data_IF_652775335416
#
_entry.id   IF_652775335416
#
_cell.length_a   1.000
_cell.length_b   1.000
_cell.length_c   1.000
_cell.angle_alpha   90.00
_cell.angle_beta   90.00
_cell.angle_gamma   90.00
#
_symmetry.space_group_name_H-M   'P 1'
#
loop_
_entity.id
_entity.type
_entity.pdbx_description
1 polymer ?
#
# COMPACT_ATOMS: atom_id res chain seq x y z
N UNK A 1 21.15 -22.12 -1.09
CA UNK A 1 21.41 -21.62 -1.89
C UNK A 1 20.09 -21.29 -2.81
N UNK A 2 19.36 -20.93 -3.09
CA UNK A 2 18.33 -20.88 -3.70
C UNK A 2 18.84 -20.06 -4.88
N UNK A 3 19.74 -21.03 -6.13
CA UNK A 3 19.43 -20.19 -6.88
C UNK A 3 17.80 -19.78 -7.77
N UNK A 4 18.24 -18.47 -7.55
CA UNK A 4 16.51 -18.33 -8.26
C UNK A 4 16.79 -17.77 -9.55
N UNK A 5 16.14 -17.66 -10.93
CA UNK A 5 16.26 -17.90 -11.93
C UNK A 5 16.58 -16.33 -12.28
N UNK A 6 15.96 -15.31 -11.88
CA UNK A 6 15.65 -13.82 -12.25
C UNK A 6 15.89 -13.33 -11.20
N UNK A 7 15.75 -11.84 -11.33
CA UNK A 7 15.76 -10.82 -9.96
C UNK A 7 14.39 -10.42 -9.72
N UNK A 8 13.61 -9.99 -10.09
CA UNK A 8 12.17 -9.68 -10.23
C UNK A 8 11.11 -10.24 -10.98
N UNK A 9 10.02 -10.51 -9.91
CA UNK A 9 9.03 -11.14 -10.78
C UNK A 9 7.83 -9.91 -10.56
N UNK A 10 7.06 -9.79 -11.47
CA UNK A 10 6.30 -8.60 -11.68
C UNK A 10 4.55 -9.93 -12.40
N UNK A 11 4.03 -9.77 -10.97
CA UNK A 11 2.18 -9.79 -11.00
C UNK A 11 1.54 -9.48 -11.19
N UNK A 12 0.89 -9.88 -12.58
CA UNK A 12 -0.24 -8.96 -12.97
C UNK A 12 -1.41 -9.51 -13.11
N UNK A 13 -2.65 -9.74 -11.81
CA UNK A 13 -4.15 -9.93 -11.70
C UNK A 13 -4.84 -9.35 -13.05
N UNK A 14 -5.62 -10.10 -13.65
CA UNK A 14 -6.64 -9.27 -14.11
C UNK A 14 -8.06 -9.87 -14.50
N UNK A 15 -8.88 -9.50 -14.59
CA UNK A 15 -10.31 -10.33 -14.57
C UNK A 15 -11.11 -9.44 -15.82
N UNK A 16 -12.18 -10.42 -15.74
CA UNK A 16 -13.04 -9.82 -17.03
C UNK A 16 -13.75 -8.52 -16.22
N UNK A 17 -14.18 -7.56 -17.73
CA UNK A 17 -14.15 -6.16 -17.95
C UNK A 17 -15.19 -6.48 -18.67
N UNK A 18 -16.07 -5.70 -18.33
CA UNK A 18 -17.39 -5.47 -19.48
C UNK A 18 -17.66 -4.37 -20.69
N UNK A 19 -16.22 -3.46 -20.36
CA UNK A 19 -16.49 -2.42 -21.21
C UNK A 19 -14.97 -2.16 -22.24
N UNK A 20 -13.58 -2.62 -21.80
CA UNK A 20 -12.31 -2.84 -22.33
C UNK A 20 -11.37 -3.15 -21.73
N UNK A 21 -10.84 -3.99 -21.85
CA UNK A 21 -9.83 -4.44 -21.19
C UNK A 21 -8.36 -4.12 -21.48
N UNK A 22 -7.80 -3.70 -20.30
CA UNK A 22 -6.32 -2.52 -20.14
C UNK A 22 -5.34 -4.06 -20.73
N UNK A 23 -5.56 -4.97 -20.26
CA UNK A 23 -3.77 -5.90 -20.53
C UNK A 23 -3.01 -5.63 -21.06
N UNK A 24 -3.68 -5.64 -22.27
CA UNK A 24 -2.61 -5.84 -23.61
C UNK A 24 -1.65 -4.30 -23.32
N UNK A 25 -2.62 -3.10 -23.53
CA UNK A 25 -1.75 -1.69 -23.15
C UNK A 25 -0.92 -1.89 -22.31
N UNK A 26 -0.89 -2.52 -20.79
CA UNK A 26 -0.31 -2.51 -19.48
C UNK A 26 1.12 -3.95 -19.74
N UNK A 27 0.74 -4.27 -20.79
CA UNK A 27 1.92 -5.26 -21.39
C UNK A 27 2.99 -4.74 -22.20
N UNK A 28 2.37 -4.11 -23.27
CA UNK A 28 3.13 -3.51 -24.26
C UNK A 28 4.18 -2.26 -23.11
N UNK A 29 3.41 -1.52 -22.39
CA UNK A 29 3.62 -0.34 -21.73
C UNK A 29 5.67 -0.99 -20.83
N UNK A 30 5.04 -2.29 -20.37
CA UNK A 30 5.66 -3.13 -19.27
C UNK A 30 7.27 -3.17 -20.24
N UNK A 31 6.78 -4.55 -21.41
CA UNK A 31 7.65 -5.13 -22.13
C UNK A 31 8.37 -4.02 -22.95
N UNK A 32 8.13 -3.36 -23.83
CA UNK A 32 8.97 -2.34 -24.55
C UNK A 32 9.54 -1.48 -23.70
N UNK A 33 9.58 -1.01 -22.69
CA UNK A 33 10.12 -0.66 -21.44
C UNK A 33 11.62 -1.20 -21.05
N UNK A 34 11.46 -2.43 -21.36
CA UNK A 34 12.89 -3.32 -20.50
C UNK A 34 13.63 -3.33 -21.84
N UNK A 35 14.95 -3.27 -21.50
CA UNK A 35 16.08 -3.25 -22.31
C UNK A 35 16.42 -5.04 -22.10
N UNK A 36 17.47 -5.34 -23.08
CA UNK A 36 17.60 -7.08 -23.93
C UNK A 36 17.66 -7.80 -22.43
N UNK A 37 18.58 -6.97 -21.79
CA UNK A 37 19.58 -7.92 -20.17
C UNK A 37 18.27 -8.23 -19.31
N UNK A 38 17.46 -7.02 -19.19
CA UNK A 38 16.64 -7.20 -18.28
C UNK A 38 15.24 -7.65 -18.52
N UNK A 39 14.66 -8.09 -19.60
CA UNK A 39 14.12 -9.11 -20.17
C UNK A 39 14.55 -10.29 -19.89
N UNK A 40 16.13 -10.76 -19.42
CA UNK A 40 16.39 -11.63 -19.13
C UNK A 40 16.12 -11.94 -17.49
N UNK A 41 16.75 -11.31 -16.25
CA UNK A 41 16.29 -10.85 -15.83
C UNK A 41 14.92 -10.57 -14.43
N UNK A 42 13.88 -10.45 -15.56
CA UNK A 42 12.27 -11.26 -14.87
C UNK A 42 11.79 -12.00 -15.61
N UNK A 43 10.56 -12.11 -14.73
CA UNK A 43 9.46 -13.09 -15.25
C UNK A 43 7.77 -11.69 -14.93
N UNK A 44 7.08 -12.11 -16.06
CA UNK A 44 6.18 -10.97 -15.60
C UNK A 44 4.86 -12.46 -15.75
N UNK A 45 3.94 -11.98 -14.50
CA UNK A 45 3.20 -13.77 -14.57
C UNK A 45 1.67 -12.84 -15.04
N UNK A 46 1.14 -13.16 -15.87
CA UNK A 46 -0.27 -12.79 -15.45
C UNK A 46 -1.02 -13.78 -15.30
N UNK A 47 -2.02 -13.18 -13.78
CA UNK A 47 -2.90 -14.26 -13.55
C UNK A 47 -4.38 -13.96 -14.14
N UNK A 48 -5.04 -14.79 -14.67
CA UNK A 48 -6.49 -14.33 -15.41
C UNK A 48 -7.31 -15.22 -13.82
N UNK A 49 -7.57 -13.84 -13.65
CA UNK A 49 -8.83 -14.59 -12.00
C UNK A 49 -10.35 -14.99 -12.99
N UNK A 50 -10.31 -15.84 -13.63
CA UNK A 50 -11.86 -15.82 -14.30
C UNK A 50 -11.62 -17.48 -14.02
N UNK A 51 -12.51 -17.74 -14.29
CA UNK A 51 -13.06 -19.63 -14.31
C UNK A 51 -14.00 -20.35 -15.26
N UNK A 52 -14.57 -19.30 -16.06
CA UNK A 52 -14.67 -19.97 -17.46
C UNK A 52 -13.98 -19.65 -18.23
N UNK A 53 -13.46 -20.96 -18.96
CA UNK A 53 -12.54 -21.98 -19.37
C UNK A 53 -13.18 -21.18 -20.74
N UNK A 54 -13.82 -20.72 -21.18
CA UNK A 54 -14.12 -19.99 -22.92
C UNK A 54 -13.50 -18.78 -22.34
N UNK A 55 -13.64 -17.97 -21.91
CA UNK A 55 -13.33 -16.77 -21.22
C UNK A 55 -11.77 -16.70 -21.44
N UNK A 56 -11.54 -17.60 -20.64
CA UNK A 56 -9.69 -17.54 -20.52
C UNK A 56 -8.69 -18.13 -21.51
N UNK A 57 -9.27 -19.25 -22.46
CA UNK A 57 -9.29 -19.61 -23.19
C UNK A 57 -9.27 -18.37 -24.59
N UNK A 58 -9.68 -17.52 -24.39
CA UNK A 58 -9.98 -16.18 -25.28
C UNK A 58 -8.93 -15.12 -25.22
N UNK A 59 -8.65 -15.20 -23.52
CA UNK A 59 -7.66 -14.04 -23.30
C UNK A 59 -6.40 -15.11 -23.76
N UNK A 60 -6.13 -15.77 -23.23
CA UNK A 60 -4.92 -16.68 -23.51
C UNK A 60 -4.43 -16.87 -25.68
N UNK A 61 -5.28 -16.81 -26.46
CA UNK A 61 -5.30 -16.76 -27.62
C UNK A 61 -5.28 -15.24 -28.37
N UNK A 62 -5.42 -14.17 -27.19
CA UNK A 62 -5.46 -12.79 -27.67
C UNK A 62 -4.03 -12.20 -27.06
N UNK A 63 -3.47 -13.06 -25.79
CA UNK A 63 -2.24 -13.05 -25.78
C UNK A 63 -1.04 -13.54 -26.08
N UNK A 64 -0.92 -15.14 -26.72
CA UNK A 64 -0.30 -15.81 -27.53
C UNK A 64 -0.30 -14.66 -28.90
N UNK A 65 -1.54 -14.33 -29.45
CA UNK A 65 -1.31 -13.42 -30.71
C UNK A 65 -0.33 -12.50 -30.62
N UNK A 66 0.08 -11.29 -30.14
CA UNK A 66 0.45 -10.24 -29.27
C UNK A 66 1.76 -10.82 -28.99
N UNK A 67 1.95 -11.23 -27.91
CA UNK A 67 3.29 -11.60 -27.23
C UNK A 67 3.37 -13.07 -27.43
N UNK A 68 3.32 -13.60 -28.68
CA UNK A 68 4.17 -15.10 -28.77
C UNK A 68 5.30 -15.30 -28.27
N UNK A 69 6.42 -14.35 -28.60
CA UNK A 69 7.81 -14.39 -28.14
C UNK A 69 7.90 -14.23 -26.78
N UNK A 70 7.76 -13.36 -26.40
CA UNK A 70 7.65 -13.08 -24.81
C UNK A 70 7.11 -14.42 -23.92
N UNK A 71 5.99 -15.03 -24.67
CA UNK A 71 5.73 -16.19 -23.61
C UNK A 71 6.47 -17.59 -24.10
N UNK A 72 6.93 -17.62 -25.21
CA UNK A 72 7.93 -18.58 -25.70
C UNK A 72 9.12 -18.67 -25.15
N UNK A 73 9.46 -17.06 -24.61
CA UNK A 73 10.47 -16.88 -23.86
C UNK A 73 11.05 -17.20 -22.42
N UNK A 74 9.55 -17.55 -22.00
CA UNK A 74 9.50 -17.57 -20.52
C UNK A 74 9.12 -16.46 -19.86
N UNK A 75 9.14 -15.21 -20.72
CA UNK A 75 9.44 -13.58 -20.11
C UNK A 75 7.92 -13.45 -19.40
N UNK A 76 7.07 -13.55 -20.33
CA UNK A 76 5.27 -13.65 -19.47
C UNK A 76 4.94 -15.38 -19.35
N UNK A 77 4.66 -15.45 -18.04
CA UNK A 77 3.95 -16.46 -17.98
C UNK A 77 2.29 -16.30 -17.83
N UNK A 78 1.33 -17.08 -18.22
CA UNK A 78 0.15 -17.28 -18.02
C UNK A 78 -0.54 -18.10 -17.16
N UNK A 79 -1.51 -17.77 -16.10
CA UNK A 79 -1.88 -18.78 -14.90
C UNK A 79 -3.42 -18.47 -15.00
N UNK A 80 -4.05 -19.63 -14.67
CA UNK A 80 -5.43 -19.02 -14.34
C UNK A 80 -5.85 -20.56 -13.35
N UNK A 81 -6.90 -19.73 -12.27
CA UNK A 81 -6.82 -20.68 -10.80
C UNK A 81 -7.91 -21.91 -11.16
N UNK A 82 -7.54 -23.07 -10.73
CA UNK A 82 -8.98 -23.96 -11.08
C UNK A 82 -10.10 -23.07 -10.33
N UNK A 83 -11.86 -23.73 -10.92
CA UNK A 83 -12.86 -23.61 -9.94
C UNK A 83 -12.90 -23.87 -8.59
N UNK A 84 -11.90 -24.64 -8.39
CA UNK A 84 -12.30 -25.57 -7.31
C UNK A 84 -11.41 -24.28 -5.97
N UNK A 85 -10.21 -23.95 -6.11
CA UNK A 85 -9.94 -22.68 -5.76
C UNK A 85 -10.45 -21.89 -5.10
N UNK A 86 -11.50 -21.45 -5.67
CA UNK A 86 -12.33 -20.16 -4.72
C UNK A 86 -13.37 -20.69 -3.62
N UNK A 87 -13.51 -20.52 -2.35
CA UNK A 87 -15.18 -21.14 -1.99
C UNK A 87 -15.90 -20.51 -2.45
N UNK A 88 -17.13 -20.77 -1.38
CA UNK A 88 -18.30 -20.40 -1.45
C UNK A 88 -18.54 -19.10 -1.32
N UNK A 89 -18.62 -18.16 -2.16
CA UNK A 89 -18.59 -16.37 -2.50
C UNK A 89 -20.15 -16.25 -2.22
N UNK A 90 -20.63 -16.61 -2.30
CA UNK A 90 -22.28 -16.38 -2.60
C UNK A 90 -22.71 -15.59 -1.02
N UNK A 91 -22.23 -16.77 0.43
CA UNK A 91 -22.70 -16.11 1.54
C UNK A 91 -21.71 -15.36 2.56
N UNK A 92 -21.30 -14.31 1.41
CA UNK A 92 -20.57 -13.13 2.67
C UNK A 92 -21.06 -12.27 3.59
N UNK A 93 -20.52 -11.86 4.76
CA UNK A 93 -21.04 -10.90 5.90
C UNK A 93 -20.50 -9.71 4.87
N UNK A 94 -21.78 -8.30 4.73
CA UNK A 94 -21.98 -7.17 4.58
C UNK A 94 -20.78 -6.16 5.40
N UNK A 95 -19.56 -5.97 4.90
CA UNK A 95 -19.01 -5.13 5.90
C UNK A 95 -18.71 -3.66 5.12
N UNK A 96 -18.23 -2.98 6.15
CA UNK A 96 -18.21 -1.07 5.75
C UNK A 96 -19.12 -0.59 4.35
N UNK A 97 -20.17 -1.03 4.67
CA UNK A 97 -21.39 -0.37 3.83
C UNK A 97 -21.35 -1.01 2.51
N UNK A 98 -20.44 -1.87 2.21
CA UNK A 98 -20.36 -1.88 0.83
C UNK A 98 -21.38 -2.87 -0.01
N UNK A 99 -22.05 -3.05 -1.20
CA UNK A 99 -22.66 -3.99 -1.22
C UNK A 99 -22.38 -5.16 -1.45
N UNK A 100 -23.43 -6.39 -1.70
CA UNK A 100 -23.15 -7.70 -1.88
C UNK A 100 -21.62 -8.12 -3.06
N UNK A 101 -22.14 -7.01 -4.05
CA UNK A 101 -20.71 -7.21 -5.28
C UNK A 101 -19.59 -7.05 -4.57
N UNK A 102 -19.91 -5.78 -4.31
CA UNK A 102 -18.58 -5.19 -3.72
C UNK A 102 -17.42 -5.67 -2.78
N UNK A 103 -18.49 -6.37 -2.10
CA UNK A 103 -17.80 -7.03 -1.06
C UNK A 103 -17.24 -8.88 -1.40
N UNK A 104 -17.87 -9.09 -2.32
CA UNK A 104 -17.30 -10.67 -3.49
C UNK A 104 -16.16 -10.10 -4.03
N UNK A 105 -16.39 -9.04 -4.99
CA UNK A 105 -15.56 -8.70 -5.65
C UNK A 105 -13.75 -8.43 -4.46
N UNK A 106 -13.81 -7.65 -3.42
CA UNK A 106 -12.74 -7.37 -2.77
C UNK A 106 -12.24 -9.15 -2.24
N UNK A 107 -13.13 -9.60 -1.68
CA UNK A 107 -12.55 -11.31 -1.12
C UNK A 107 -12.22 -11.79 -1.96
N UNK A 108 -12.36 -11.76 -3.40
CA UNK A 108 -11.76 -12.64 -4.44
C UNK A 108 -11.00 -11.96 -4.57
N UNK A 109 -10.49 -10.65 -4.88
CA UNK A 109 -9.22 -10.27 -5.38
C UNK A 109 -8.13 -10.25 -4.07
N UNK A 110 -8.42 -10.96 -2.89
CA UNK A 110 -7.49 -11.24 -1.67
C UNK A 110 -7.47 -12.33 -2.16
N UNK A 111 -8.35 -13.13 -2.65
CA UNK A 111 -7.66 -14.58 -3.28
C UNK A 111 -6.74 -14.80 -4.39
N UNK A 112 -7.35 -13.65 -5.83
CA UNK A 112 -6.35 -13.85 -6.82
C UNK A 112 -5.04 -13.46 -6.56
N UNK A 113 -4.91 -12.27 -5.50
CA UNK A 113 -3.44 -11.97 -5.14
C UNK A 113 -2.82 -13.14 -4.31
N UNK A 114 -3.22 -13.89 -3.31
CA UNK A 114 -2.24 -14.84 -2.86
C UNK A 114 -1.88 -16.62 -3.76
N UNK A 115 -2.64 -16.42 -4.62
CA UNK A 115 -2.55 -17.38 -5.55
C UNK A 115 -1.57 -16.80 -6.83
N UNK A 116 -1.43 -15.98 -6.91
CA UNK A 116 -0.49 -15.06 -7.82
C UNK A 116 1.01 -14.88 -6.96
N UNK A 117 1.11 -15.02 -5.82
CA UNK A 117 2.22 -14.53 -4.93
C UNK A 117 2.56 -15.74 -4.67
N UNK A 118 1.92 -17.12 -4.17
CA UNK A 118 2.19 -18.41 -4.00
C UNK A 118 2.86 -18.80 -5.36
N UNK A 119 2.48 -19.10 -6.30
CA UNK A 119 2.65 -19.13 -8.09
C UNK A 119 4.12 -18.27 -8.15
N UNK A 120 4.41 -16.62 -7.77
CA UNK A 120 5.77 -16.50 -7.85
C UNK A 120 6.50 -16.15 -7.12
N UNK A 121 6.68 -17.30 -5.89
CA UNK A 121 7.62 -17.07 -4.72
C UNK A 121 8.58 -17.56 -5.22
N UNK A 122 8.81 -18.75 -5.93
CA UNK A 122 10.14 -19.48 -6.28
C UNK A 122 10.84 -18.91 -7.41
N UNK A 123 10.36 -18.01 -7.97
CA UNK A 123 11.20 -17.58 -9.94
C UNK A 123 11.94 -16.04 -9.52
N UNK A 124 11.88 -15.43 -8.61
CA UNK A 124 12.59 -14.35 -8.14
C UNK A 124 13.33 -14.17 -6.89
N UNK A 125 14.22 -13.31 -6.47
CA UNK A 125 14.58 -12.48 -5.58
C UNK A 125 13.43 -11.87 -5.15
N UNK A 126 12.69 -11.01 -5.85
CA UNK A 126 11.71 -9.76 -5.38
C UNK A 126 10.99 -10.19 -6.13
N UNK A 127 9.55 -9.89 -5.75
CA UNK A 127 8.05 -10.37 -6.31
C UNK A 127 7.58 -8.35 -6.21
N UNK A 128 7.04 -8.03 -7.21
CA UNK A 128 6.15 -7.07 -7.58
C UNK A 128 4.97 -7.19 -7.73
N UNK A 129 4.02 -6.70 -6.86
CA UNK A 129 2.26 -6.27 -7.04
C UNK A 129 1.85 -5.48 -7.78
N UNK A 130 1.96 -5.62 -9.37
CA UNK A 130 0.96 -4.66 -10.41
C UNK A 130 -0.42 -4.99 -10.73
N UNK A 131 -0.83 -4.52 -11.49
CA UNK A 131 -2.04 -4.06 -11.88
C UNK A 131 -2.58 -4.03 -13.74
N UNK A 132 -3.40 -4.50 -13.84
CA UNK A 132 -3.51 -5.04 -15.53
C UNK A 132 -3.52 -3.36 -16.06
N UNK A 133 -3.90 -2.27 -15.60
CA UNK A 133 -4.06 -0.84 -16.10
C UNK A 133 -3.10 0.04 -15.75
N UNK A 134 -1.91 -0.21 -15.45
CA UNK A 134 -0.59 0.35 -15.31
C UNK A 134 0.04 1.24 -16.77
N UNK A 135 1.23 1.97 -16.38
CA UNK A 135 1.43 2.96 -17.51
C UNK A 135 2.96 3.10 -16.81
N UNK A 136 3.95 2.32 -17.02
CA UNK A 136 5.28 2.55 -16.75
C UNK A 136 5.97 3.69 -17.21
N UNK A 137 7.28 4.23 -16.84
CA UNK A 137 7.97 5.02 -16.72
C UNK A 137 9.40 4.35 -17.65
N UNK A 138 9.92 5.12 -18.59
CA UNK A 138 10.98 4.36 -19.25
C UNK A 138 12.00 4.57 -17.84
N UNK A 139 13.05 3.56 -17.73
CA UNK A 139 14.29 2.74 -16.82
C UNK A 139 13.79 2.29 -15.79
N UNK A 140 11.88 1.93 -15.85
CA UNK A 140 11.66 2.05 -14.25
C UNK A 140 12.02 0.21 -13.77
N UNK A 141 12.75 -0.34 -14.60
CA UNK A 141 13.08 -1.98 -14.05
C UNK A 141 14.26 -1.34 -13.45
N UNK A 142 15.73 -0.93 -13.91
CA UNK A 142 16.28 -0.69 -13.12
C UNK A 142 16.19 0.47 -12.07
N UNK A 143 15.40 1.15 -12.41
CA UNK A 143 15.34 2.47 -11.32
C UNK A 143 14.74 1.61 -9.85
N UNK A 144 13.80 0.44 -10.08
CA UNK A 144 13.43 -0.52 -8.71
C UNK A 144 14.49 -1.36 -8.24
N UNK A 145 14.94 -1.77 -9.47
CA UNK A 145 16.07 -3.08 -8.94
C UNK A 145 17.17 -2.75 -8.10
N UNK A 146 17.97 -1.07 -8.59
CA UNK A 146 18.63 -0.14 -7.94
C UNK A 146 18.49 0.16 -6.27
N UNK A 147 17.32 0.58 -6.32
CA UNK A 147 16.54 0.99 -5.36
C UNK A 147 16.44 -0.03 -4.01
N UNK A 148 16.44 -1.35 -4.74
CA UNK A 148 15.94 -2.41 -3.59
C UNK A 148 17.95 -3.20 -3.27
N UNK A 149 18.39 -2.93 -4.25
CA UNK A 149 19.86 -3.77 -4.22
C UNK A 149 20.63 -2.60 -3.19
N UNK A 150 20.24 -1.08 -3.12
CA UNK A 150 20.57 0.10 -1.74
C UNK A 150 20.26 -0.60 -1.02
N UNK A 151 19.22 -1.13 -0.23
CA UNK A 151 18.56 -1.51 0.74
C UNK A 151 18.78 -2.91 0.84
N UNK A 152 19.66 -3.66 0.70
CA UNK A 152 19.66 -4.98 0.16
C UNK A 152 21.02 -5.44 1.92
N UNK A 153 21.22 -4.23 2.38
CA UNK A 153 21.43 -4.36 3.86
C UNK A 153 20.81 -4.15 4.83
N UNK A 154 19.74 -3.62 4.52
CA UNK A 154 18.31 -3.31 5.71
C UNK A 154 17.45 -4.50 5.69
N UNK A 155 16.89 -4.21 6.92
CA UNK A 155 15.62 -5.48 7.10
C UNK A 155 14.28 -4.27 6.80
N UNK A 156 13.96 -4.72 5.83
CA UNK A 156 12.19 -4.19 5.01
C UNK A 156 11.95 -5.11 4.56
N UNK A 157 10.46 -4.99 5.11
CA UNK A 157 9.53 -5.60 4.73
C UNK A 157 9.13 -5.37 3.01
N UNK A 158 8.53 -4.42 2.95
CA UNK A 158 7.56 -3.67 1.46
C UNK A 158 8.57 -2.55 1.03
N UNK A 159 8.84 -2.33 -0.42
CA UNK A 159 9.46 -1.30 -0.65
C UNK A 159 7.99 -0.73 -1.46
N UNK A 160 7.91 0.59 -1.83
CA UNK A 160 6.69 1.35 -2.39
C UNK A 160 7.20 1.81 -3.56
N UNK A 161 6.12 1.78 -5.02
CA UNK A 161 7.15 2.19 -6.19
C UNK A 161 5.47 2.80 -6.18
N UNK A 162 4.44 2.89 -5.55
CA UNK A 162 3.13 3.63 -6.42
C UNK A 162 2.56 3.91 -5.01
N UNK A 163 1.88 5.53 -4.90
CA UNK A 163 0.98 5.89 -4.39
C UNK A 163 -0.38 5.29 -4.26
N UNK A 164 -0.76 4.67 -5.20
CA UNK A 164 -2.23 3.79 -5.23
C UNK A 164 -2.05 2.52 -4.73
N UNK A 165 -2.94 2.77 -3.59
CA UNK A 165 -3.29 1.45 -2.99
C UNK A 165 -2.07 0.02 -3.00
N UNK A 166 -2.20 -0.94 -3.30
CA UNK A 166 -1.59 -2.29 -3.31
C UNK A 166 -0.72 -2.50 -4.83
N UNK A 167 -0.97 -1.38 -5.44
CA UNK A 167 -0.12 -1.35 -6.53
C UNK A 167 1.45 -1.05 -5.98
N UNK A 168 2.60 -1.44 -7.30
CA UNK A 168 4.28 -1.33 -6.89
C UNK A 168 4.10 -1.72 -5.81
N UNK A 169 3.53 -2.67 -4.98
CA UNK A 169 4.55 -2.60 -3.49
C UNK A 169 5.60 -4.23 -3.88
N UNK A 170 6.52 -4.27 -3.47
CA UNK A 170 7.53 -4.89 -3.75
C UNK A 170 7.46 -5.89 -2.43
N UNK A 171 8.07 -6.89 -2.37
CA UNK A 171 8.27 -7.67 -1.20
C UNK A 171 9.84 -9.19 -1.74
N UNK A 172 10.32 -9.09 -0.59
CA UNK A 172 11.29 -10.57 -0.52
C UNK A 172 10.33 -11.58 -1.07
N UNK A 173 11.04 -12.18 -2.33
CA UNK A 173 9.85 -13.49 -2.91
C UNK A 173 10.05 -14.43 -1.54
N UNK A 174 10.98 -14.80 -0.48
CA UNK A 174 10.55 -15.45 0.52
C UNK A 174 9.57 -15.25 1.78
N UNK A 175 9.64 -14.21 1.83
CA UNK A 175 8.22 -13.37 2.64
C UNK A 175 7.11 -13.69 2.46
N UNK A 176 6.78 -13.56 1.08
CA UNK A 176 5.43 -13.87 0.14
C UNK A 176 4.59 -15.14 1.46
N UNK A 177 5.24 -15.88 1.78
CA UNK A 177 4.82 -17.35 2.22
C UNK A 177 3.58 -16.44 3.93
N UNK A 178 4.46 -15.49 4.50
CA UNK A 178 3.98 -15.25 5.52
C UNK A 178 2.58 -14.38 5.23
N UNK A 179 2.94 -13.28 4.14
CA UNK A 179 1.60 -11.88 3.39
C UNK A 179 0.54 -13.04 2.80
N UNK A 180 0.73 -13.95 2.42
CA UNK A 180 -0.35 -15.29 1.85
C UNK A 180 -1.04 -15.67 3.11
N UNK A 181 -0.48 -16.48 3.70
CA UNK A 181 -0.79 -17.10 5.37
C UNK A 181 -2.08 -16.02 5.76
N UNK A 182 -1.37 -14.21 5.90
CA UNK A 182 -2.05 -13.73 6.78
C UNK A 182 -3.31 -13.18 6.15
N UNK A 183 -3.50 -13.18 4.55
CA UNK A 183 -4.24 -12.60 3.93
C UNK A 183 -5.11 -13.47 3.91
N UNK A 184 -5.05 -14.71 3.67
CA UNK A 184 -5.54 -16.15 3.50
C UNK A 184 -6.21 -16.20 4.93
N UNK A 185 -5.78 -15.92 6.31
CA UNK A 185 -6.71 -15.97 7.32
C UNK A 185 -7.86 -15.16 7.21
N UNK A 186 -7.67 -13.82 6.60
CA UNK A 186 -8.64 -12.73 6.96
C UNK A 186 -9.31 -12.07 5.35
N UNK A 187 -9.13 -13.02 4.48
CA UNK A 187 -9.66 -12.46 3.07
C UNK A 187 -10.98 -12.24 3.10
N UNK A 188 -11.94 -12.50 4.06
CA UNK A 188 -13.09 -12.15 4.06
C UNK A 188 -13.54 -11.08 4.80
N UNK A 189 -13.06 -10.63 5.39
CA UNK A 189 -12.89 -9.47 6.53
C UNK A 189 -12.44 -8.20 6.23
N UNK A 190 -11.21 -7.90 5.28
CA UNK A 190 -11.03 -6.52 4.77
C UNK A 190 -10.31 -6.66 3.52
N UNK A 191 -10.31 -5.86 2.84
CA UNK A 191 -9.72 -5.41 1.57
C UNK A 191 -8.02 -5.40 1.92
N UNK A 192 -7.47 -5.33 0.73
CA UNK A 192 -6.16 -6.53 0.89
C UNK A 192 -5.42 -4.96 1.30
N UNK A 193 -5.36 -3.69 1.10
CA UNK A 193 -4.76 -2.84 1.12
C UNK A 193 -4.64 -2.62 2.85
N UNK A 194 -5.88 -2.92 3.04
CA UNK A 194 -6.33 -3.24 5.06
C UNK A 194 -5.72 -3.91 5.46
N UNK A 195 -5.48 -4.92 5.23
CA UNK A 195 -4.69 -6.27 5.26
C UNK A 195 -3.53 -6.34 5.87
N UNK A 196 -2.69 -5.72 4.32
CA UNK A 196 -1.11 -5.02 4.12
C UNK A 196 -0.96 -3.92 5.45
N UNK A 197 -2.02 -2.85 5.88
CA UNK A 197 -1.74 -2.51 7.00
C UNK A 197 -1.44 -3.03 8.11
N UNK A 198 -2.64 -3.63 8.71
CA UNK A 198 -2.35 -4.86 9.60
C UNK A 198 -1.41 -5.85 9.56
N UNK A 199 -0.80 -6.67 8.49
CA UNK A 199 0.33 -7.10 9.08
C UNK A 199 1.88 -6.41 9.19
N UNK A 200 1.67 -5.25 8.59
CA UNK A 200 2.71 -3.96 8.86
C UNK A 200 2.69 -3.70 10.27
N UNK A 201 1.46 -3.45 10.95
CA UNK A 201 1.57 -3.03 12.13
C UNK A 201 1.76 -4.47 12.96
N UNK A 202 1.36 -5.37 12.85
CA UNK A 202 1.66 -6.38 13.44
C UNK A 202 3.19 -6.85 13.86
N UNK A 203 3.83 -6.76 12.55
CA UNK A 203 4.93 -6.73 12.36
C UNK A 203 6.49 -5.96 12.85
N UNK A 204 5.86 -4.60 12.59
CA UNK A 204 6.58 -3.46 13.08
C UNK A 204 6.47 -2.84 13.97
N UNK A 205 5.00 -3.09 14.39
CA UNK A 205 4.85 -2.12 15.80
C UNK A 205 4.60 -3.56 16.84
N UNK A 206 4.77 -3.44 18.04
CA UNK A 206 5.07 -4.14 19.30
C UNK A 206 4.59 -4.22 20.48
N UNK A 207 2.69 -4.08 19.87
CA UNK A 207 1.78 -4.08 21.28
C UNK A 207 1.90 -4.84 22.51
N UNK A 208 2.93 -5.72 23.23
CA UNK A 208 2.83 -6.12 23.98
C UNK A 208 3.57 -5.41 24.73
N UNK A 209 4.37 -4.77 24.69
CA UNK A 209 5.36 -3.45 25.31
C UNK A 209 5.11 -2.23 25.60
N UNK A 210 3.69 -2.53 25.15
CA UNK A 210 2.52 -0.90 25.33
C UNK A 210 1.27 -1.31 25.75
N UNK A 211 1.25 -1.86 27.02
CA UNK A 211 -0.07 -2.42 27.71
C UNK A 211 -0.57 -1.33 28.39
N UNK A 212 -0.43 -0.01 28.08
CA UNK A 212 -1.14 1.30 28.93
C UNK A 212 -2.24 1.95 28.28
N UNK A 213 -2.27 1.16 26.92
CA UNK A 213 -3.48 2.20 25.96
C UNK A 213 -4.63 1.43 25.56
N UNK A 214 -5.35 0.57 26.43
CA UNK A 214 -6.39 0.01 26.15
C UNK A 214 -7.74 0.55 26.71
N UNK A 215 -7.81 2.19 27.19
CA UNK A 215 -9.34 2.29 28.62
C UNK A 215 -9.44 3.84 27.93
N UNK A 216 -9.67 3.98 26.62
CA UNK A 216 -10.13 5.30 26.79
C UNK A 216 -10.99 5.41 25.09
N UNK A 217 -12.18 4.64 24.37
CA UNK A 217 -11.85 5.57 23.19
C UNK A 217 -14.09 4.95 23.05
N UNK A 218 -14.18 6.11 22.92
CA UNK A 218 -15.67 6.25 22.23
C UNK A 218 -16.08 7.78 21.16
N UNK A 219 -16.49 7.31 20.10
CA UNK A 219 -16.03 8.22 18.45
C UNK A 219 -16.43 9.31 18.81
N UNK A 220 -16.46 10.10 18.33
CA UNK A 220 -16.02 10.56 16.44
C UNK A 220 -14.47 11.25 16.44
N UNK A 221 -13.27 10.51 16.96
CA UNK A 221 -12.27 11.07 16.31
C UNK A 221 -11.66 10.00 14.77
N UNK A 222 -10.99 10.44 13.87
CA UNK A 222 -9.67 9.58 13.44
C UNK A 222 -8.44 10.13 14.06
N UNK A 223 -8.23 8.46 14.24
CA UNK A 223 -6.76 8.22 14.17
C UNK A 223 -6.10 7.53 13.69
N UNK A 224 -4.77 8.25 13.34
CA UNK A 224 -3.77 7.84 12.66
C UNK A 224 -2.57 7.35 13.74
N UNK A 225 -1.96 6.08 13.80
CA UNK A 225 -1.08 4.94 14.71
C UNK A 225 0.19 5.10 14.23
N UNK A 226 1.39 6.12 14.57
CA UNK A 226 2.21 6.00 13.97
C UNK A 226 3.85 6.34 14.98
N UNK A 227 4.45 5.04 15.24
CA UNK A 227 5.51 5.09 16.39
C UNK A 227 6.99 5.48 15.25
N UNK A 228 6.56 6.67 15.13
CA UNK A 228 7.90 7.14 14.31
C UNK A 228 8.27 8.84 13.94
N UNK A 229 9.42 9.01 14.22
CA UNK A 229 9.80 10.49 14.33
C UNK A 229 9.46 10.98 13.12
N UNK A 230 8.55 12.03 12.99
CA UNK A 230 8.10 13.22 12.10
C UNK A 230 8.37 14.65 12.07
N UNK A 231 8.72 14.87 10.86
CA UNK A 231 9.55 15.94 10.36
C UNK A 231 8.21 16.94 10.41
N UNK A 232 7.46 16.39 9.72
CA UNK A 232 6.04 17.63 9.08
C UNK A 232 4.97 16.71 8.62
N UNK A 233 3.82 16.93 8.38
CA UNK A 233 2.39 16.50 7.66
C UNK A 233 2.33 17.53 6.87
N UNK A 234 1.08 17.26 5.82
CA UNK A 234 0.25 17.49 5.07
C UNK A 234 -0.92 16.79 4.81
N UNK A 235 -2.02 17.46 5.27
CA UNK A 235 -3.56 16.90 4.63
C UNK A 235 -4.33 18.12 3.89
N UNK A 236 -4.95 17.60 3.11
CA UNK A 236 -5.95 18.25 2.07
C UNK A 236 -6.89 17.47 1.92
N UNK A 237 -8.36 18.23 2.16
CA UNK A 237 -9.44 17.91 2.42
C UNK A 237 -10.11 18.87 1.34
N UNK A 238 -11.50 17.74 0.35
CA UNK A 238 -12.19 18.33 -0.15
C UNK A 238 -12.08 17.96 -1.56
N UNK A 239 -13.08 18.11 -3.03
CA UNK A 239 -12.83 17.58 -4.11
C UNK A 239 -13.23 18.70 -5.13
N UNK A 240 -12.05 18.17 -6.12
CA UNK A 240 -12.20 18.99 -7.18
C UNK A 240 -13.56 19.33 -7.80
N UNK A 241 -14.22 18.70 -8.14
CA UNK A 241 -16.09 18.62 -8.11
C UNK A 241 -16.86 18.80 -7.18
N UNK A 242 -16.43 18.92 -6.41
CA UNK A 242 -17.19 19.26 -4.94
C UNK A 242 -16.46 20.27 -4.04
N UNK A 243 -16.19 21.98 -4.61
CA UNK A 243 -15.21 22.38 -3.79
C UNK A 243 -15.45 22.89 -2.50
N UNK A 244 -16.93 22.28 -1.41
CA UNK A 244 -17.81 22.52 -0.73
C UNK A 244 -17.57 21.64 0.40
N UNK A 245 -16.78 20.28 -0.52
CA UNK A 245 -16.11 18.78 0.41
C UNK A 245 -14.98 19.53 1.29
N UNK A 246 -14.90 20.22 2.08
CA UNK A 246 -13.69 20.66 3.08
C UNK A 246 -14.15 20.34 4.61
N UNK A 247 -13.17 19.97 5.35
CA UNK A 247 -13.07 19.64 6.70
C UNK A 247 -12.79 21.31 7.15
N UNK A 248 -14.00 21.83 7.90
CA UNK A 248 -14.38 23.48 7.93
C UNK A 248 -13.91 23.08 9.76
N UNK A 249 -13.62 23.82 10.61
CA UNK A 249 -13.29 24.19 11.91
C UNK A 249 -12.42 23.00 12.40
N UNK A 250 -11.44 22.29 12.08
CA UNK A 250 -10.87 21.01 12.70
C UNK A 250 -9.35 21.05 12.63
N UNK A 251 -9.17 20.74 14.01
CA UNK A 251 -7.88 20.76 14.18
C UNK A 251 -6.78 19.48 14.29
N UNK A 252 -5.66 19.85 13.99
CA UNK A 252 -4.78 18.52 13.80
C UNK A 252 -3.58 18.53 15.16
N UNK A 253 -3.36 17.52 15.51
CA UNK A 253 -3.10 17.13 16.86
C UNK A 253 -2.65 15.55 17.10
N UNK A 254 -1.78 15.54 17.79
CA UNK A 254 -0.60 14.42 18.05
C UNK A 254 -0.48 14.11 19.27
N UNK A 255 -0.55 12.82 19.49
CA UNK A 255 0.06 11.98 20.70
C UNK A 255 1.31 11.35 20.71
N UNK A 256 2.48 11.81 21.25
CA UNK A 256 3.62 11.88 21.67
C UNK A 256 3.68 10.29 22.32
N UNK A 257 4.52 9.49 21.80
CA UNK A 257 4.75 8.03 22.54
C UNK A 257 5.30 8.11 23.95
N UNK A 258 5.96 9.29 24.24
CA UNK A 258 6.27 9.22 25.73
C UNK A 258 6.18 10.80 26.05
N UNK A 259 4.94 10.60 27.14
CA UNK A 259 4.21 11.89 27.38
C UNK A 259 4.65 12.39 28.80
N UNK A 260 5.54 11.57 29.78
CA UNK A 260 6.36 11.90 30.94
C UNK A 260 7.43 12.37 30.77
N UNK A 261 8.29 13.30 31.35
CA UNK A 261 9.13 13.80 31.40
C UNK A 261 9.90 14.21 30.03
N UNK A 262 8.98 14.77 29.07
CA UNK A 262 9.22 15.20 28.30
C UNK A 262 9.92 17.30 28.35
N UNK A 263 11.00 17.92 27.96
CA UNK A 263 11.39 19.00 28.22
C UNK A 263 11.27 19.51 26.49
N UNK A 264 10.03 19.76 26.82
CA UNK A 264 9.31 20.52 25.83
C UNK A 264 8.91 21.89 26.60
N UNK A 265 9.41 23.41 25.55
CA UNK A 265 9.35 24.26 25.26
C UNK A 265 7.78 25.16 26.08
N UNK A 266 7.52 26.20 26.61
CA UNK A 266 6.45 26.89 27.44
C UNK A 266 5.61 26.90 26.39
N UNK A 267 5.95 27.38 25.27
CA UNK A 267 4.51 27.55 24.02
C UNK A 267 4.05 26.05 23.30
N UNK A 268 4.97 25.10 23.64
CA UNK A 268 4.40 23.47 23.35
C UNK A 268 3.12 23.06 24.42
N UNK A 269 3.75 23.17 25.85
CA UNK A 269 3.20 22.77 26.79
C UNK A 269 1.82 23.27 27.08
N UNK A 270 1.69 24.69 26.21
CA UNK A 270 0.28 25.60 26.42
C UNK A 270 -0.74 24.73 25.09
N UNK A 271 -0.35 23.96 24.45
CA UNK A 271 -0.66 23.34 23.31
C UNK A 271 -1.40 22.23 23.58
N UNK A 272 -1.03 21.45 24.80
CA UNK A 272 -1.26 20.29 25.55
C UNK A 272 -2.91 20.11 25.97
N UNK A 273 -3.34 18.67 25.57
CA UNK A 273 -4.54 18.45 25.81
C UNK A 273 -4.96 17.92 26.56
N UNK A 274 -6.39 17.99 27.66
CA UNK A 274 -6.41 17.36 28.65
C UNK A 274 -6.14 15.47 28.55
N UNK A 275 -6.54 14.82 27.23
CA UNK A 275 -6.22 13.70 26.79
C UNK A 275 -4.65 13.10 26.51
N UNK A 276 -4.14 14.23 26.59
CA UNK A 276 -2.57 13.88 26.37
C UNK A 276 -1.90 14.47 25.19
N UNK A 277 -3.00 14.83 24.23
CA UNK A 277 -2.79 15.37 22.61
C UNK A 277 -2.13 16.43 22.62
N UNK A 278 -1.43 17.20 21.57
CA UNK A 278 -0.93 18.37 21.35
C UNK A 278 -1.31 18.28 20.18
N UNK A 279 -1.71 19.97 20.45
CA UNK A 279 -2.59 21.04 18.67
C UNK A 279 -1.06 21.44 18.14
N UNK A 280 -1.45 20.83 17.08
CA UNK A 280 0.07 21.11 16.22
C UNK A 280 -0.15 22.22 15.35
N UNK A 281 -1.46 22.05 14.66
CA UNK A 281 -1.89 22.84 13.63
C UNK A 281 -3.89 22.78 13.34
N UNK A 282 -4.17 23.38 12.26
CA UNK A 282 -5.38 23.65 11.86
C UNK A 282 -5.46 23.29 10.24
N UNK A 283 -6.87 22.85 9.84
CA UNK A 283 -7.40 23.12 8.76
C UNK A 283 -7.44 24.45 8.20
N UNK A 284 -6.75 25.01 7.08
CA UNK A 284 -7.35 26.55 6.64
C UNK A 284 -7.91 26.11 5.10
N UNK A 285 -8.90 26.55 4.55
CA UNK A 285 -9.35 26.61 3.49
C UNK A 285 -9.09 24.97 2.88
N UNK A 286 -9.20 24.11 3.70
CA UNK A 286 -9.22 22.35 3.11
C UNK A 286 -8.00 22.15 3.55
N UNK A 287 -6.95 22.77 3.79
CA UNK A 287 -5.76 22.25 3.98
C UNK A 287 -5.17 22.06 5.64
N UNK A 288 -4.03 21.23 5.92
CA UNK A 288 -3.57 21.51 7.48
C UNK A 288 -2.17 21.16 7.07
N UNK A 289 -1.14 22.03 7.17
CA UNK A 289 0.23 21.58 6.80
C UNK A 289 1.28 22.24 8.07
N UNK A 290 2.40 21.56 8.61
CA UNK A 290 3.05 22.19 9.06
C UNK A 290 4.19 21.10 9.99
N UNK A 291 5.09 21.99 10.32
CA UNK A 291 6.46 20.70 11.00
C UNK A 291 6.03 20.34 12.63
N UNK A 292 6.18 19.42 12.80
CA UNK A 292 6.09 18.56 14.20
C UNK A 292 7.33 18.99 14.92
N UNK A 293 7.13 19.74 16.21
CA UNK A 293 7.91 20.08 17.28
C UNK A 293 8.71 18.97 17.51
N UNK A 294 10.09 18.68 16.99
CA UNK A 294 11.31 17.45 17.67
C UNK A 294 10.97 17.13 19.10
N UNK A 295 10.24 18.00 19.82
CA UNK A 295 10.21 17.62 21.39
C UNK A 295 9.10 16.54 21.74
N UNK A 296 8.53 16.85 20.78
CA UNK A 296 7.02 15.99 21.28
C UNK A 296 7.43 14.72 20.28
N UNK A 297 8.39 14.37 19.73
CA UNK A 297 9.08 13.19 19.54
C UNK A 297 9.05 11.79 19.73
N UNK A 298 9.28 10.48 19.58
CA UNK A 298 7.96 9.91 18.55
C UNK A 298 6.83 10.42 18.88
N UNK A 299 6.37 10.06 17.46
CA UNK A 299 4.93 10.72 17.87
C UNK A 299 4.18 8.69 17.94
N UNK A 300 2.86 8.81 18.75
CA UNK A 300 2.19 7.56 18.69
C UNK A 300 0.89 7.38 17.81
N UNK A 301 -0.02 8.89 17.75
CA UNK A 301 -0.62 9.08 17.18
C UNK A 301 -0.74 10.09 15.80
N UNK A 302 -1.65 10.56 15.44
CA UNK A 302 -2.43 11.72 14.64
C UNK A 302 -3.75 11.71 14.91
N UNK A 303 -4.52 12.68 15.24
CA UNK A 303 -5.84 12.85 15.23
C UNK A 303 -6.35 14.10 14.73
N UNK A 304 -7.41 13.76 13.45
CA UNK A 304 -8.12 15.28 13.65
C UNK A 304 -9.53 15.50 14.19
N UNK A 305 -9.67 16.13 15.05
CA UNK A 305 -10.60 17.00 15.66
C UNK A 305 -11.29 17.76 15.15
N UNK A 306 -12.62 17.48 14.74
CA UNK A 306 -13.63 18.05 14.09
C UNK A 306 -14.52 18.88 14.81
N UNK A 307 -14.52 20.41 15.34
CA UNK A 307 -15.09 21.13 16.45
C UNK A 307 -16.23 21.17 15.91
N UNK A 308 -17.12 21.12 14.27
CA UNK A 308 -18.32 22.22 14.16
C UNK A 308 -18.45 21.06 13.04
N UNK A 309 -19.84 20.47 13.27
CA UNK A 309 -20.66 19.78 12.54
C UNK A 309 -20.74 20.03 10.95
N UNK A 310 -20.53 19.62 9.79
CA UNK A 310 -20.87 20.31 8.49
C UNK A 310 -22.06 19.74 7.70
N UNK A 311 -22.28 21.17 7.09
CA UNK A 311 -23.85 20.65 6.23
C UNK A 311 -24.13 19.92 5.12
N UNK A 312 -22.59 19.76 5.05
CA UNK A 312 -22.54 18.62 3.79
C UNK A 312 -21.32 17.80 4.30
N UNK A 313 -20.99 16.70 3.01
CA UNK A 313 -19.95 15.39 3.16
C UNK A 313 -18.32 15.96 3.29
N UNK A 314 -17.45 15.71 4.16
CA UNK A 314 -16.08 16.40 3.77
C UNK A 314 -15.44 15.05 3.71
N UNK A 315 -14.29 15.52 2.80
CA UNK A 315 -13.52 14.61 1.76
C UNK A 315 -12.08 15.08 2.44
N UNK A 316 -11.08 13.61 2.69
CA UNK A 316 -10.02 13.48 3.07
C UNK A 316 -9.19 13.20 2.19
N UNK A 317 -8.50 13.99 1.08
CA UNK A 317 -8.27 13.88 -0.47
C UNK A 317 -6.76 13.10 -0.30
N UNK A 318 -5.87 13.54 0.88
CA UNK A 318 -4.33 13.71 1.04
C UNK A 318 -3.62 13.86 2.27
N UNK A 319 -3.35 12.13 2.89
CA UNK A 319 -2.78 12.34 4.02
C UNK A 319 -0.63 12.13 3.58
N UNK A 320 -0.10 12.99 3.90
CA UNK A 320 1.06 12.73 3.72
C UNK A 320 1.91 13.11 4.60
N UNK A 321 2.37 12.17 5.77
CA UNK A 321 2.99 12.55 6.64
C UNK A 321 4.77 12.16 6.69
N UNK A 322 5.72 13.30 6.62
CA UNK A 322 7.17 12.68 6.30
C UNK A 322 7.94 13.00 7.55
N UNK A 323 8.75 11.53 7.37
CA UNK A 323 9.11 10.93 9.03
C UNK A 323 10.74 11.37 8.95
N UNK A 324 11.25 12.24 10.21
CA UNK A 324 12.58 12.12 10.05
C UNK A 324 13.62 10.86 10.07
N UNK A 325 13.97 10.85 9.02
CA UNK A 325 15.38 9.69 8.61
C UNK A 325 16.18 10.16 9.68
N UNK A 326 15.99 9.40 11.06
CA UNK A 326 17.44 8.53 11.97
C UNK A 326 18.81 8.70 11.09
N UNK A 327 19.80 9.22 11.06
CA UNK A 327 20.93 8.85 10.17
C UNK A 327 21.45 8.27 11.72
N UNK A 328 21.41 6.64 10.79
CA UNK A 328 22.70 5.72 11.62
C UNK A 328 23.95 6.79 11.67
N UNK A 329 24.82 6.73 11.97
CA UNK A 329 25.82 7.41 12.46
C UNK A 329 26.91 6.52 11.55
N UNK A 330 26.83 7.57 10.32
CA UNK A 330 27.66 7.14 9.23
C UNK A 330 27.58 7.97 8.08
N UNK A 331 28.22 9.17 7.72
CA UNK A 331 28.08 9.63 6.51
C UNK A 331 27.12 10.73 6.01
N UNK A 332 27.97 11.31 4.74
CA UNK A 332 27.42 12.98 5.20
C UNK A 332 26.10 13.36 3.98
N UNK A 333 25.70 14.88 3.78
CA UNK A 333 24.65 15.24 3.59
C UNK A 333 24.72 14.52 1.82
N UNK A 334 23.75 14.02 1.27
CA UNK A 334 23.11 14.07 -0.10
C UNK A 334 22.12 14.82 0.22
N UNK A 335 21.72 15.11 -0.66
CA UNK A 335 20.48 16.29 -1.23
C UNK A 335 18.72 15.15 -1.65
N UNK A 336 17.72 15.31 -1.53
CA UNK A 336 17.02 15.44 -1.22
C UNK A 336 16.64 14.66 -2.89
N UNK A 337 15.82 13.64 -3.37
CA UNK A 337 15.33 12.91 -4.10
C UNK A 337 13.66 13.14 -4.03
N UNK A 338 12.95 13.73 -4.80
CA UNK A 338 11.90 13.98 -5.21
C UNK A 338 11.83 12.48 -6.15
N UNK A 339 10.73 11.83 -6.65
CA UNK A 339 10.34 10.52 -7.44
C UNK A 339 8.93 11.22 -7.18
#
# INVERSE_FOLDING_TARGET
>A
DFFFSVSIVMGIPTVKREVKSYLIETLHSLIDNLYPEEKLDCVIVVFIGETDIDYVHGVVANLEKEFSKEISSGLVEVISPPESYYPDLTNLKETFGDSKERVRWRTKQNLDYCFLMMYAQEKGVYYIQLEDDIIVKQNYFNTIKNFALQLSSEEWMILEFSQLGFIGKMFQAPDLTLIVEFIFMFYKEKPIDWLLDHILWVKVCNPEKDATLHSSLNYPDLCFYLDVCIFSYLFHSGNQEHPGDILLNTTVEVLPFKSEGLEISKETKDKRLEDGYFRIGKFENGVAEGMVDPSLNPISAFRLSVIQNSAVWAILNEVSIYQIKVRDKAEGPQAPLLF
#
